data_IF_081119209344
#
_entry.id   IF_081119209344
#
_cell.length_a   1.000
_cell.length_b   1.000
_cell.length_c   1.000
_cell.angle_alpha   90.00
_cell.angle_beta   90.00
_cell.angle_gamma   90.00
#
_symmetry.space_group_name_H-M   'P 1'
#
loop_
_entity.id
_entity.type
_entity.pdbx_description
1 polymer ?
#
# COMPACT_ATOMS: atom_id res chain seq x y z
N UNK A 1 -1.57 71.52 88.42
CA UNK A 1 -0.47 71.72 87.23
C UNK A 1 -0.20 69.92 86.59
N UNK A 2 -1.61 69.20 86.51
CA UNK A 2 -1.57 67.85 85.48
C UNK A 2 -3.00 67.89 84.52
N UNK A 3 -4.03 68.58 84.66
CA UNK A 3 -5.43 68.30 83.70
C UNK A 3 -4.52 68.64 82.00
N UNK A 4 -3.72 69.41 81.58
CA UNK A 4 -3.62 70.02 80.19
C UNK A 4 -2.55 69.22 78.98
N UNK A 5 -1.97 68.37 80.15
CA UNK A 5 -1.28 67.18 79.28
C UNK A 5 -2.25 65.87 79.36
N UNK A 6 -3.11 66.12 80.23
CA UNK A 6 -3.97 64.69 79.60
C UNK A 6 -5.08 64.90 78.15
N UNK A 7 -5.63 66.18 78.36
CA UNK A 7 -6.05 66.32 76.89
C UNK A 7 -5.45 66.45 76.00
N UNK A 8 -3.93 66.66 76.05
CA UNK A 8 -3.69 66.72 74.95
C UNK A 8 -2.86 65.19 74.65
N UNK A 9 -3.02 64.43 75.12
CA UNK A 9 -2.54 62.98 74.73
C UNK A 9 -4.02 62.63 74.22
N UNK A 10 -4.86 62.75 74.59
CA UNK A 10 -6.23 61.95 73.62
C UNK A 10 -6.58 62.87 73.08
N UNK A 11 -6.22 63.71 72.21
CA UNK A 11 -6.11 64.45 71.23
C UNK A 11 -5.86 63.94 70.35
N UNK A 12 -4.51 63.98 70.49
CA UNK A 12 -3.08 63.39 70.00
C UNK A 12 -3.54 61.55 69.44
N UNK A 13 -4.08 60.72 70.49
CA UNK A 13 -4.40 59.54 70.63
C UNK A 13 -5.75 59.37 69.64
N UNK A 14 -6.44 60.14 69.78
CA UNK A 14 -7.92 60.03 68.80
C UNK A 14 -7.33 60.69 66.91
N UNK A 15 -6.33 61.63 67.07
CA UNK A 15 -5.76 62.05 65.73
C UNK A 15 -4.76 60.81 65.28
N UNK A 16 -4.54 60.19 65.83
CA UNK A 16 -3.59 58.92 65.55
C UNK A 16 -4.40 58.17 64.95
N UNK A 17 -5.52 57.26 65.41
CA UNK A 17 -5.74 56.43 65.46
C UNK A 17 -7.19 56.75 63.88
N UNK A 18 -7.64 57.95 63.50
CA UNK A 18 -8.30 58.83 62.32
C UNK A 18 -7.78 58.63 61.89
N UNK A 19 -6.45 59.09 61.37
CA UNK A 19 -5.10 58.85 60.50
C UNK A 19 -4.90 57.12 60.34
N UNK A 20 -4.65 56.60 61.37
CA UNK A 20 -4.83 55.16 61.24
C UNK A 20 -5.66 54.29 60.08
N UNK A 21 -7.07 54.91 60.80
CA UNK A 21 -8.62 54.37 60.04
C UNK A 21 -8.33 54.74 58.33
N UNK A 22 -7.97 55.93 58.21
CA UNK A 22 -7.71 56.79 56.54
C UNK A 22 -6.85 56.14 56.12
N UNK A 23 -5.75 55.72 56.40
CA UNK A 23 -4.61 55.29 55.94
C UNK A 23 -5.03 53.98 55.71
N UNK A 24 -5.96 53.21 56.05
CA UNK A 24 -6.18 51.96 56.41
C UNK A 24 -7.35 52.11 55.04
N UNK A 25 -8.49 52.91 54.94
CA UNK A 25 -9.67 52.91 53.78
C UNK A 25 -8.66 53.05 52.50
N UNK A 26 -7.57 53.83 52.42
CA UNK A 26 -7.07 54.07 51.51
C UNK A 26 -6.23 52.87 50.77
N UNK A 27 -5.77 52.12 51.25
CA UNK A 27 -4.82 50.74 51.53
C UNK A 27 -6.10 49.79 50.85
N UNK A 28 -7.49 49.71 51.39
CA UNK A 28 -8.47 48.64 51.24
C UNK A 28 -8.95 49.15 49.78
N UNK A 29 -9.11 50.59 49.73
CA UNK A 29 -9.70 50.68 48.22
C UNK A 29 -8.74 51.09 46.98
N UNK A 30 -7.30 50.89 47.35
CA UNK A 30 -6.68 50.15 46.44
C UNK A 30 -6.25 48.88 45.85
N UNK A 31 -6.42 47.87 46.85
CA UNK A 31 -6.46 46.71 47.20
C UNK A 31 -8.29 46.18 46.47
N UNK A 32 -8.93 46.75 46.76
CA UNK A 32 -10.33 46.90 46.20
C UNK A 32 -9.83 46.75 44.39
N UNK A 33 -9.18 48.11 44.20
CA UNK A 33 -8.95 48.29 42.68
C UNK A 33 -8.56 47.70 42.41
N UNK A 34 -7.48 47.02 42.99
CA UNK A 34 -6.44 46.17 41.85
C UNK A 34 -7.56 44.75 42.03
N UNK A 35 -8.07 44.61 42.68
CA UNK A 35 -9.18 43.24 42.65
C UNK A 35 -10.14 42.89 41.98
N UNK A 36 -10.82 44.27 41.48
CA UNK A 36 -11.41 44.62 40.82
C UNK A 36 -11.03 44.71 39.58
N UNK A 37 -10.11 45.30 38.85
CA UNK A 37 -9.14 44.84 37.71
C UNK A 37 -8.44 43.97 37.29
N UNK A 38 -8.57 42.67 38.32
CA UNK A 38 -8.21 41.20 37.98
C UNK A 38 -9.05 40.61 37.68
N UNK A 39 -10.38 40.73 38.35
CA UNK A 39 -11.47 40.15 38.09
C UNK A 39 -12.20 40.51 36.51
N UNK A 40 -11.96 42.00 35.90
CA UNK A 40 -12.56 42.38 34.39
C UNK A 40 -11.31 41.67 33.79
N UNK A 41 -10.01 41.51 34.15
CA UNK A 41 -8.99 40.52 33.05
C UNK A 41 -9.69 39.82 33.26
N UNK A 42 -9.74 38.49 33.90
CA UNK A 42 -10.32 37.26 33.82
C UNK A 42 -11.65 37.26 33.27
N UNK A 43 -12.63 38.13 32.93
CA UNK A 43 -13.91 37.85 32.43
C UNK A 43 -14.02 38.15 30.31
N UNK A 44 -12.64 38.86 30.32
CA UNK A 44 -11.94 38.88 29.19
C UNK A 44 -11.61 37.94 28.27
N UNK A 45 -10.91 36.66 28.94
CA UNK A 45 -10.78 36.09 28.48
C UNK A 45 -12.00 34.74 28.15
N UNK A 46 -13.10 35.21 27.44
CA UNK A 46 -13.72 34.52 26.51
C UNK A 46 -12.85 33.11 26.45
N UNK A 47 -12.50 32.13 27.18
CA UNK A 47 -12.39 30.55 26.23
C UNK A 47 -12.63 30.44 25.17
N UNK A 48 -12.14 31.32 23.91
CA UNK A 48 -12.64 30.21 22.22
C UNK A 48 -12.88 29.11 22.98
N UNK A 49 -13.63 28.46 23.18
CA UNK A 49 -14.16 27.23 23.00
C UNK A 49 -13.67 26.56 22.04
N UNK A 50 -12.67 26.56 21.04
CA UNK A 50 -12.41 25.68 20.44
C UNK A 50 -13.53 24.52 20.52
N UNK A 51 -14.80 24.97 19.53
CA UNK A 51 -15.58 23.71 19.14
C UNK A 51 -14.65 22.57 19.00
N UNK A 52 -14.46 21.32 19.14
CA UNK A 52 -13.58 20.68 18.79
C UNK A 52 -14.42 20.33 17.44
N UNK A 53 -13.43 21.07 16.33
CA UNK A 53 -14.04 20.37 15.19
C UNK A 53 -14.30 19.50 14.41
N UNK A 54 -15.51 19.04 14.44
CA UNK A 54 -15.76 17.49 13.83
C UNK A 54 -14.67 16.80 12.82
N UNK A 55 -14.48 15.68 13.01
CA UNK A 55 -13.82 14.94 11.80
C UNK A 55 -14.55 14.22 10.93
N UNK A 56 -14.52 14.04 10.02
CA UNK A 56 -14.80 13.08 8.59
C UNK A 56 -13.85 12.21 8.81
N UNK A 57 -13.44 11.31 9.06
CA UNK A 57 -12.45 9.74 8.25
C UNK A 57 -13.10 9.06 7.20
N UNK A 58 -12.67 9.10 6.20
CA UNK A 58 -13.07 8.42 4.77
C UNK A 58 -12.08 7.58 3.95
N UNK A 59 -12.56 6.26 3.25
CA UNK A 59 -11.82 5.83 2.40
C UNK A 59 -12.14 6.26 1.24
N UNK A 60 -11.11 6.15 0.27
CA UNK A 60 -11.07 6.53 -0.99
C UNK A 60 -10.47 5.37 -2.07
N UNK A 61 -11.25 4.45 -2.67
CA UNK A 61 -11.10 3.93 -3.62
C UNK A 61 -10.64 3.99 -5.27
N UNK A 62 -9.81 3.95 -5.72
CA UNK A 62 -9.60 4.27 -7.47
C UNK A 62 -9.44 3.01 -8.20
N UNK A 63 -9.64 2.96 -9.42
CA UNK A 63 -9.60 1.61 -10.11
C UNK A 63 -9.22 2.33 -11.79
N UNK A 64 -8.61 1.80 -12.19
CA UNK A 64 -8.04 1.86 -13.52
C UNK A 64 -8.42 0.67 -14.10
N UNK A 65 -8.07 0.86 -15.35
CA UNK A 65 -8.22 -0.55 -16.44
C UNK A 65 -7.52 -0.35 -17.37
N UNK A 66 -6.45 -1.23 -17.37
CA UNK A 66 -5.12 -1.53 -18.68
C UNK A 66 -5.20 -2.30 -19.19
N UNK A 67 -4.74 -2.32 -20.64
CA UNK A 67 -4.36 -3.67 -21.53
C UNK A 67 -3.05 -3.46 -20.91
N UNK A 68 -2.70 -5.18 -20.91
CA UNK A 68 -1.59 -5.72 -20.77
C UNK A 68 -0.26 -5.27 -21.97
N UNK A 69 0.62 -5.15 -21.50
CA UNK A 69 1.89 -5.10 -22.55
C UNK A 69 3.26 -5.72 -22.48
N UNK A 70 3.32 -6.96 -21.56
CA UNK A 70 3.75 -7.57 -21.41
C UNK A 70 3.35 -9.24 -20.74
N UNK A 71 4.09 -9.95 -21.61
CA UNK A 71 4.06 -11.40 -21.17
C UNK A 71 4.96 -12.38 -19.91
N UNK A 72 4.93 -12.70 -19.19
CA UNK A 72 6.17 -13.11 -17.96
C UNK A 72 5.70 -14.67 -18.21
N UNK A 73 6.28 -15.36 -19.38
CA UNK A 73 5.96 -16.66 -19.46
C UNK A 73 7.23 -17.68 -18.74
N UNK A 74 6.66 -18.86 -18.06
CA UNK A 74 7.12 -19.72 -17.16
C UNK A 74 7.19 -20.90 -17.54
N UNK A 75 8.47 -21.29 -17.86
CA UNK A 75 9.24 -22.79 -18.16
C UNK A 75 9.54 -23.69 -17.68
N UNK A 76 9.40 -24.64 -17.67
CA UNK A 76 10.04 -25.76 -17.04
C UNK A 76 10.69 -26.81 -17.90
N UNK A 77 12.29 -26.98 -17.02
CA UNK A 77 12.99 -28.00 -17.87
C UNK A 77 13.39 -29.20 -16.71
N UNK A 78 12.23 -29.84 -16.89
CA UNK A 78 12.59 -31.43 -15.96
C UNK A 78 13.70 -32.82 -16.56
N UNK A 79 14.81 -33.15 -16.03
CA UNK A 79 15.76 -34.17 -16.71
C UNK A 79 15.76 -35.16 -15.39
N UNK A 80 16.46 -36.28 -16.14
CA UNK A 80 16.48 -37.42 -14.79
C UNK A 80 17.86 -37.90 -15.67
N UNK A 81 18.81 -38.68 -14.52
CA UNK A 81 20.07 -39.27 -14.56
C UNK A 81 20.35 -40.19 -13.68
N UNK A 82 21.28 -41.05 -14.00
CA UNK A 82 21.55 -42.37 -12.64
C UNK A 82 22.46 -41.47 -12.02
N UNK A 83 23.22 -40.31 -12.25
CA UNK A 83 24.23 -39.79 -11.15
C UNK A 83 23.40 -38.31 -11.11
N UNK A 84 23.58 -37.17 -10.34
CA UNK A 84 23.35 -35.81 -10.12
C UNK A 84 23.80 -34.85 -11.66
N UNK A 85 24.63 -35.29 -11.43
CA UNK A 85 25.63 -34.63 -12.62
C UNK A 85 25.48 -35.11 -14.33
N UNK A 86 24.83 -36.45 -14.36
CA UNK A 86 24.19 -36.54 -15.23
C UNK A 86 22.46 -36.24 -15.74
N UNK A 87 21.89 -35.70 -14.93
CA UNK A 87 20.21 -35.13 -15.21
C UNK A 87 20.98 -33.57 -15.02
N UNK A 88 21.97 -33.09 -14.70
CA UNK A 88 21.95 -31.84 -14.35
C UNK A 88 22.85 -31.43 -15.97
N UNK A 89 23.61 -32.24 -16.18
CA UNK A 89 24.39 -32.18 -17.84
C UNK A 89 23.40 -32.01 -18.98
N UNK A 90 21.94 -32.91 -18.74
CA UNK A 90 20.78 -33.63 -19.77
C UNK A 90 20.09 -31.91 -19.73
N UNK A 91 19.69 -31.73 -18.22
CA UNK A 91 19.25 -30.34 -18.31
C UNK A 91 19.58 -29.20 -18.77
N UNK A 92 21.02 -29.19 -18.96
CA UNK A 92 21.55 -28.03 -19.00
C UNK A 92 21.86 -27.84 -20.79
N UNK A 93 21.59 -29.08 -21.25
CA UNK A 93 21.63 -28.99 -22.77
C UNK A 93 20.11 -29.15 -23.24
N UNK A 94 19.53 -28.76 -22.53
CA UNK A 94 17.98 -28.45 -22.86
C UNK A 94 17.58 -27.33 -22.60
N UNK A 95 17.89 -26.40 -21.57
CA UNK A 95 17.89 -25.11 -21.47
C UNK A 95 18.51 -23.98 -22.87
N UNK A 96 20.13 -24.62 -22.96
CA UNK A 96 20.69 -24.03 -23.92
C UNK A 96 19.54 -24.13 -25.33
N UNK A 97 19.24 -24.91 -25.17
CA UNK A 97 18.46 -25.21 -26.93
C UNK A 97 16.98 -24.57 -26.70
N UNK A 98 16.33 -24.45 -25.66
CA UNK A 98 15.05 -23.64 -24.64
C UNK A 98 15.53 -22.13 -25.13
N UNK A 99 16.66 -21.55 -24.74
CA UNK A 99 17.04 -20.56 -24.64
C UNK A 99 17.19 -19.90 -26.27
N UNK A 100 18.25 -20.79 -26.95
CA UNK A 100 18.15 -20.70 -28.51
C UNK A 100 16.77 -20.07 -29.23
N UNK A 101 16.07 -21.29 -29.04
CA UNK A 101 14.52 -21.17 -29.65
C UNK A 101 14.31 -19.77 -29.22
N UNK A 102 14.10 -19.38 -27.72
CA UNK A 102 13.46 -18.11 -27.46
C UNK A 102 13.89 -16.81 -27.99
N UNK A 103 15.29 -17.06 -28.54
CA UNK A 103 16.52 -15.52 -29.16
C UNK A 103 16.06 -15.53 -30.19
N UNK A 104 15.60 -16.59 -30.96
CA UNK A 104 15.55 -16.87 -32.49
C UNK A 104 14.10 -15.93 -32.90
N UNK A 105 13.22 -16.62 -31.77
CA UNK A 105 11.82 -15.09 -31.76
C UNK A 105 12.17 -14.29 -31.31
N UNK A 106 13.23 -13.13 -31.05
CA UNK A 106 13.54 -12.37 -30.94
C UNK A 106 13.42 -11.80 -28.89
N UNK A 107 13.22 -12.99 -28.33
CA UNK A 107 13.87 -12.32 -27.09
C UNK A 107 15.15 -12.15 -26.45
N UNK A 108 15.36 -11.04 -25.80
CA UNK A 108 17.11 -10.76 -25.61
C UNK A 108 17.18 -11.99 -24.63
N UNK A 109 18.44 -11.54 -24.49
CA UNK A 109 19.18 -12.59 -23.37
C UNK A 109 18.96 -12.08 -22.22
N UNK A 110 18.54 -11.52 -21.55
CA UNK A 110 18.22 -10.27 -20.21
C UNK A 110 16.22 -10.40 -20.14
N UNK A 111 15.97 -10.93 -21.19
CA UNK A 111 14.41 -11.56 -20.52
C UNK A 111 14.35 -12.88 -20.40
N UNK A 112 15.53 -13.76 -20.65
CA UNK A 112 15.46 -14.93 -20.47
C UNK A 112 15.97 -15.14 -19.08
N UNK A 113 15.16 -15.59 -18.13
CA UNK A 113 16.08 -15.77 -16.63
C UNK A 113 15.65 -17.27 -16.08
N UNK A 114 16.80 -17.90 -15.44
CA UNK A 114 16.70 -18.81 -14.20
C UNK A 114 15.92 -18.65 -13.39
N UNK A 115 14.68 -19.07 -12.98
CA UNK A 115 14.66 -18.36 -11.59
C UNK A 115 14.43 -19.60 -10.33
N UNK A 116 14.80 -20.38 -10.54
CA UNK A 116 14.63 -21.85 -9.72
C UNK A 116 15.57 -22.54 -10.96
N UNK A 117 16.60 -23.59 -9.40
CA UNK A 117 16.93 -24.81 -10.02
C UNK A 117 17.09 -25.61 -9.01
N UNK A 118 17.18 -27.07 -9.27
CA UNK A 118 17.34 -28.51 -8.01
C UNK A 118 17.99 -28.94 -8.68
N UNK A 119 18.94 -30.16 -7.93
CA UNK A 119 18.37 -31.52 -8.09
C UNK A 119 18.58 -32.09 -7.11
N UNK A 120 17.83 -33.52 -7.01
CA UNK A 120 17.59 -34.46 -5.91
C UNK A 120 17.33 -35.31 -6.19
N UNK A 121 17.74 -36.74 -5.12
CA UNK A 121 17.65 -37.97 -5.09
C UNK A 121 16.44 -38.58 -5.68
N UNK A 122 16.06 -39.31 -6.36
CA UNK A 122 15.15 -40.00 -6.21
C UNK A 122 14.86 -41.13 -5.80
N UNK A 123 13.98 -41.91 -5.01
CA UNK A 123 14.00 -42.98 -4.37
C UNK A 123 12.92 -44.17 -4.72
N UNK A 124 13.14 -45.62 -4.72
CA UNK A 124 12.27 -46.24 -4.75
C UNK A 124 12.14 -47.05 -3.53
N UNK A 125 11.14 -47.34 -2.89
CA UNK A 125 10.84 -48.02 -1.86
C UNK A 125 11.12 -49.80 -1.89
N UNK A 126 12.01 -50.16 -1.46
CA UNK A 126 11.99 -51.77 -1.74
C UNK A 126 10.98 -52.20 -0.59
N UNK A 127 10.06 -52.89 -1.12
CA UNK A 127 8.98 -53.71 -0.22
C UNK A 127 9.67 -54.76 0.72
N UNK A 128 10.56 -55.69 0.13
CA UNK A 128 11.22 -57.02 0.60
C UNK A 128 11.73 -56.57 2.07
N UNK A 129 12.72 -55.18 1.84
CA UNK A 129 13.82 -54.65 2.74
C UNK A 129 13.15 -53.99 3.72
N UNK A 130 12.22 -52.99 3.62
CA UNK A 130 12.02 -51.59 3.84
C UNK A 130 12.84 -50.88 3.54
N UNK A 131 13.47 -50.70 2.98
CA UNK A 131 14.51 -49.64 2.73
C UNK A 131 14.45 -48.85 1.18
N UNK A 132 14.63 -47.45 1.62
CA UNK A 132 14.69 -46.19 0.33
C UNK A 132 15.97 -46.73 -0.03
N UNK A 133 15.55 -46.81 -1.24
CA UNK A 133 17.37 -46.95 -2.50
C UNK A 133 16.92 -46.34 -3.45
N UNK A 134 18.33 -45.13 -3.74
CA UNK A 134 18.10 -44.28 -4.72
C UNK A 134 18.33 -44.97 -6.28
N UNK A 135 16.91 -44.39 -7.12
CA UNK A 135 17.33 -45.09 -8.12
C UNK A 135 17.75 -44.26 -9.45
N UNK A 136 18.03 -43.20 -9.47
CA UNK A 136 18.57 -41.81 -9.68
C UNK A 136 18.19 -40.68 -9.66
N UNK A 137 18.63 -39.51 -10.17
CA UNK A 137 18.57 -38.26 -9.81
C UNK A 137 17.42 -37.65 -10.72
N UNK A 138 16.87 -36.57 -10.45
CA UNK A 138 16.39 -35.82 -10.95
C UNK A 138 16.67 -34.44 -11.03
N UNK A 139 16.85 -33.31 -12.12
CA UNK A 139 17.16 -31.81 -12.30
C UNK A 139 16.03 -31.56 -12.39
N UNK A 140 15.67 -30.13 -11.92
CA UNK A 140 14.90 -29.68 -11.91
C UNK A 140 14.89 -28.21 -12.53
N UNK A 141 14.67 -27.30 -13.45
CA UNK A 141 14.74 -25.95 -14.02
C UNK A 141 13.87 -25.38 -14.21
N UNK A 142 13.38 -23.89 -13.52
CA UNK A 142 12.55 -23.09 -13.86
C UNK A 142 13.34 -21.80 -14.85
N UNK A 143 12.56 -21.54 -16.04
CA UNK A 143 13.21 -19.99 -16.77
C UNK A 143 11.43 -19.07 -17.07
N UNK A 144 12.64 -18.23 -16.75
CA UNK A 144 11.26 -16.65 -16.84
C UNK A 144 11.31 -16.29 -17.77
N UNK A 145 10.46 -16.32 -19.66
CA UNK A 145 10.56 -15.14 -20.62
C UNK A 145 9.76 -14.42 -20.19
N UNK A 146 10.54 -13.04 -20.43
CA UNK A 146 10.00 -11.91 -20.39
C UNK A 146 9.83 -11.41 -22.32
N UNK A 147 8.64 -11.53 -22.59
CA UNK A 147 8.47 -10.72 -23.92
C UNK A 147 7.09 -9.59 -23.93
N UNK A 148 7.11 -8.40 -24.73
CA UNK A 148 6.18 -7.77 -25.59
C UNK A 148 4.97 -8.28 -26.21
N UNK A 149 5.74 -9.11 -26.85
CA UNK A 149 4.76 -9.53 -27.82
C UNK A 149 4.11 -10.91 -27.11
N UNK A 150 2.83 -10.10 -26.79
CA UNK A 150 1.80 -10.61 -25.85
C UNK A 150 0.51 -11.87 -26.35
N UNK A 151 0.53 -11.15 -27.93
CA UNK A 151 -0.38 -12.26 -28.75
C UNK A 151 0.16 -13.05 -28.86
N UNK A 152 1.45 -13.22 -28.79
CA UNK A 152 1.94 -14.83 -29.66
C UNK A 152 2.56 -15.41 -28.37
N UNK A 153 1.99 -15.18 -27.04
CA UNK A 153 2.34 -16.05 -26.26
C UNK A 153 2.82 -17.90 -25.86
N UNK A 154 1.47 -18.13 -26.92
CA UNK A 154 1.20 -19.66 -27.42
C UNK A 154 2.45 -20.54 -27.89
N UNK A 155 3.01 -19.50 -29.00
CA UNK A 155 4.08 -19.99 -29.89
C UNK A 155 4.93 -20.09 -29.27
N UNK A 156 5.77 -18.74 -28.30
CA UNK A 156 6.63 -19.41 -27.53
C UNK A 156 6.93 -20.32 -26.74
N UNK A 157 5.39 -20.79 -26.13
CA UNK A 157 5.08 -21.64 -25.09
C UNK A 157 5.56 -23.10 -26.27
N UNK A 158 5.20 -22.86 -27.43
CA UNK A 158 5.16 -24.25 -28.48
C UNK A 158 6.49 -24.84 -29.03
N UNK A 159 7.04 -23.32 -29.28
CA UNK A 159 8.74 -23.49 -29.41
C UNK A 159 9.83 -24.13 -28.27
N UNK A 160 9.54 -23.92 -26.93
CA UNK A 160 9.98 -23.96 -25.79
C UNK A 160 9.79 -25.64 -25.73
N UNK A 161 8.37 -26.12 -25.72
CA UNK A 161 8.33 -27.33 -25.51
C UNK A 161 9.03 -28.14 -26.99
N UNK A 162 8.63 -27.48 -27.96
CA UNK A 162 9.51 -28.52 -29.17
C UNK A 162 11.12 -28.51 -28.97
N UNK A 163 11.75 -27.14 -28.39
CA UNK A 163 12.85 -27.49 -27.91
C UNK A 163 13.51 -28.13 -27.21
N UNK A 164 12.69 -28.74 -26.20
CA UNK A 164 12.74 -29.85 -25.26
C UNK A 164 12.12 -29.35 -23.53
N UNK A 165 11.48 -28.06 -23.53
CA UNK A 165 11.23 -28.21 -22.17
C UNK A 165 9.99 -28.62 -21.92
N UNK A 166 9.46 -29.34 -20.60
CA UNK A 166 8.95 -30.32 -20.33
C UNK A 166 7.65 -29.89 -19.84
N UNK A 167 7.52 -28.36 -19.48
CA UNK A 167 6.06 -27.68 -18.99
C UNK A 167 5.98 -26.50 -19.04
N UNK A 168 5.44 -26.04 -18.35
CA UNK A 168 4.69 -24.25 -18.26
C UNK A 168 3.90 -24.53 -17.27
N UNK A 169 4.44 -23.29 -16.46
CA UNK A 169 3.58 -23.27 -15.25
C UNK A 169 2.75 -21.60 -15.31
N UNK A 170 2.87 -21.33 -16.63
CA UNK A 170 1.71 -20.52 -17.02
C UNK A 170 2.53 -19.02 -17.97
N UNK A 171 1.42 -18.70 -17.83
CA UNK A 171 1.93 -16.78 -18.14
C UNK A 171 1.19 -15.75 -17.84
N UNK A 172 1.95 -15.04 -17.34
CA UNK A 172 1.30 -13.69 -16.21
C UNK A 172 1.74 -12.72 -17.37
N UNK A 173 0.07 -11.70 -17.47
CA UNK A 173 0.37 -10.61 -17.98
C UNK A 173 0.33 -9.45 -16.89
N UNK A 174 1.12 -8.41 -17.53
CA UNK A 174 1.31 -7.32 -16.77
C UNK A 174 1.70 -5.71 -18.05
N UNK A 175 1.51 -4.47 -16.79
CA UNK A 175 1.53 -3.41 -17.68
C UNK A 175 3.44 -3.46 -17.07
N UNK A 176 4.12 -2.75 -18.12
CA UNK A 176 5.30 -2.92 -17.70
C UNK A 176 5.81 -1.71 -16.76
N UNK A 177 4.81 -0.66 -17.12
CA UNK A 177 5.28 0.72 -16.29
C UNK A 177 3.79 0.72 -16.05
N UNK A 178 3.33 0.67 -14.28
CA UNK A 178 1.88 0.54 -13.66
C UNK A 178 1.93 2.57 -13.52
N UNK A 179 2.63 2.58 -13.09
CA UNK A 179 3.78 4.33 -12.24
C UNK A 179 2.12 5.40 -12.69
N UNK A 180 1.81 5.06 -14.06
CA UNK A 180 1.14 6.00 -14.59
C UNK A 180 -0.32 5.74 -14.55
N UNK A 181 -0.94 4.80 -14.63
CA UNK A 181 -2.15 4.19 -14.52
C UNK A 181 -2.24 3.98 -12.27
N UNK A 182 -1.18 3.92 -12.34
CA UNK A 182 -1.27 4.12 -10.58
C UNK A 182 -1.67 5.36 -10.10
N UNK A 183 -1.01 6.41 -10.69
CA UNK A 183 -1.41 7.75 -10.61
C UNK A 183 -2.62 8.40 -10.90
N UNK A 184 -3.18 7.85 -11.97
CA UNK A 184 -4.68 7.72 -12.18
C UNK A 184 -5.63 7.41 -11.04
N UNK A 185 -5.34 6.43 -10.86
CA UNK A 185 -5.79 5.65 -9.84
C UNK A 185 -5.96 6.28 -8.64
N UNK A 186 -4.66 7.44 -8.11
CA UNK A 186 -4.92 7.66 -7.14
C UNK A 186 -6.06 9.25 -7.31
N UNK A 187 -5.90 9.56 -8.27
CA UNK A 187 -6.70 10.76 -8.25
C UNK A 187 -8.37 10.75 -8.06
N UNK A 188 -8.59 9.12 -9.03
CA UNK A 188 -9.86 8.50 -8.70
C UNK A 188 -10.14 8.19 -7.21
N UNK A 189 -9.41 7.64 -6.67
CA UNK A 189 -9.40 7.63 -5.09
C UNK A 189 -9.65 8.55 -4.34
N UNK A 190 -8.65 9.66 -4.51
CA UNK A 190 -8.87 11.22 -3.95
C UNK A 190 -10.34 12.17 -3.87
N UNK A 191 -10.81 12.20 -5.64
CA UNK A 191 -11.79 12.07 -5.71
C UNK A 191 -13.14 11.93 -5.28
N UNK A 192 -12.87 10.36 -5.07
CA UNK A 192 -14.37 9.22 -4.36
C UNK A 192 -14.20 9.22 -2.98
N UNK A 193 -13.20 9.78 -1.81
CA UNK A 193 -12.90 10.08 -0.95
C UNK A 193 -13.48 11.42 -0.57
N UNK A 194 -13.65 12.59 -1.00
CA UNK A 194 -13.90 13.91 -1.47
C UNK A 194 -15.25 13.93 -1.28
N UNK A 195 -16.05 13.08 -2.47
CA UNK A 195 -17.67 12.98 -2.57
C UNK A 195 -17.76 12.24 -1.55
N UNK A 196 -17.46 11.53 -0.89
CA UNK A 196 -17.84 10.56 0.80
C UNK A 196 -18.09 11.59 1.95
N UNK A 197 -17.11 11.90 1.81
CA UNK A 197 -16.87 12.96 2.72
C UNK A 197 -17.90 14.48 2.65
N UNK A 198 -18.03 15.31 1.51
CA UNK A 198 -19.06 15.71 1.49
C UNK A 198 -20.55 15.43 1.60
N UNK A 199 -20.78 14.09 0.94
CA UNK A 199 -22.32 13.58 1.66
C UNK A 199 -22.08 13.49 2.51
N UNK A 200 -21.33 12.94 3.66
CA UNK A 200 -21.31 13.10 5.03
C UNK A 200 -21.51 14.20 5.58
N UNK A 201 -21.20 15.46 5.35
CA UNK A 201 -21.44 16.55 5.77
C UNK A 201 -22.50 17.18 5.73
N UNK A 202 -22.88 17.05 4.12
CA UNK A 202 -24.26 17.53 4.03
C UNK A 202 -25.13 16.89 4.42
N UNK A 203 -25.65 15.58 4.79
CA UNK A 203 -26.50 15.15 5.98
C UNK A 203 -25.95 15.58 7.32
N UNK A 204 -25.18 16.16 7.79
CA UNK A 204 -24.90 16.80 9.04
C UNK A 204 -25.56 17.94 8.88
N UNK A 205 -25.84 18.38 7.41
CA UNK A 205 -26.08 20.18 7.80
C UNK A 205 -24.61 21.14 7.75
N UNK A 206 -23.84 20.31 7.64
CA UNK A 206 -22.74 21.43 7.78
C UNK A 206 -21.78 21.21 6.44
N UNK A 207 -21.21 22.31 6.49
CA UNK A 207 -19.89 22.47 5.43
C UNK A 207 -18.45 21.63 5.64
N UNK A 208 -18.32 20.86 4.62
CA UNK A 208 -17.16 20.18 4.32
C UNK A 208 -16.25 21.22 4.58
N UNK A 209 -15.06 21.41 5.52
CA UNK A 209 -13.88 21.74 5.81
C UNK A 209 -12.54 21.23 4.61
N UNK A 210 -11.40 21.69 5.57
CA UNK A 210 -10.22 21.16 4.67
C UNK A 210 -9.51 19.85 5.36
N UNK A 211 -9.00 19.50 4.09
CA UNK A 211 -7.81 18.14 4.74
C UNK A 211 -7.27 18.45 5.84
N UNK A 212 -7.35 17.34 6.57
CA UNK A 212 -6.22 17.17 8.72
C UNK A 212 -5.08 15.98 7.98
N UNK A 213 -5.42 15.09 6.71
CA UNK A 213 -4.90 14.58 6.92
C UNK A 213 -4.96 13.52 5.70
N UNK A 214 -3.84 12.64 4.95
CA UNK A 214 -4.24 11.82 3.83
C UNK A 214 -3.07 10.28 4.24
N UNK A 215 -3.35 9.79 4.47
CA UNK A 215 -2.92 8.39 4.16
C UNK A 215 -3.11 7.37 2.80
N UNK A 216 -2.25 6.97 2.70
CA UNK A 216 -1.91 6.00 1.28
C UNK A 216 -2.01 4.76 1.75
N UNK A 217 -2.63 3.88 1.49
CA UNK A 217 -2.86 2.89 2.21
C UNK A 217 -2.17 1.35 1.09
N UNK A 218 -1.99 1.71 -0.09
CA UNK A 218 -1.71 0.59 -1.31
C UNK A 218 -0.45 0.12 -0.76
N UNK A 219 0.32 -0.14 0.51
CA UNK A 219 0.98 -1.05 0.53
C UNK A 219 1.76 -2.22 -0.21
N UNK A 220 2.34 -2.05 -1.35
CA UNK A 220 1.99 -3.08 -2.57
C UNK A 220 1.00 -2.90 -3.25
N UNK A 221 0.57 -1.58 -4.20
CA UNK A 221 -1.13 -1.58 -4.99
C UNK A 221 -0.35 -2.30 -6.37
N UNK A 222 0.08 -3.31 -6.45
CA UNK A 222 0.87 -4.45 -7.96
C UNK A 222 0.05 -5.42 -7.38
N UNK A 223 -1.61 -5.60 -7.14
CA UNK A 223 -2.26 -6.76 -7.38
C UNK A 223 -2.72 -6.38 -8.73
N UNK A 224 -1.84 -7.20 -9.29
CA UNK A 224 -2.76 -8.03 -11.09
C UNK A 224 -3.53 -9.18 -10.02
N UNK A 225 -4.56 -8.39 -9.87
CA UNK A 225 -5.94 -9.22 -10.20
C UNK A 225 -6.29 -9.40 -11.72
N UNK A 226 -5.77 -10.61 -12.02
CA UNK A 226 -5.92 -11.12 -13.57
C UNK A 226 -7.66 -11.27 -13.25
N UNK A 227 -8.12 -10.89 -13.83
CA UNK A 227 -9.76 -10.93 -13.85
C UNK A 227 -9.95 -11.83 -14.56
N UNK A 228 -10.03 -12.96 -14.73
CA UNK A 228 -10.22 -14.21 -15.63
C UNK A 228 -11.87 -14.11 -16.07
N UNK A 229 -11.72 -12.83 -16.77
CA UNK A 229 -12.92 -13.48 -17.53
C UNK A 229 -12.71 -14.50 -18.21
N UNK A 230 -13.09 -15.39 -18.37
CA UNK A 230 -14.05 -16.35 -18.70
C UNK A 230 -14.75 -16.48 -19.83
N UNK A 231 -13.95 -15.49 -21.22
CA UNK A 231 -15.08 -15.41 -22.14
C UNK A 231 -13.63 -16.15 -23.26
N UNK A 232 -14.36 -17.68 -23.13
CA UNK A 232 -14.13 -18.57 -24.27
C UNK A 232 -15.00 -18.23 -25.18
N UNK A 233 -14.70 -17.24 -26.16
CA UNK A 233 -14.48 -17.20 -27.95
C UNK A 233 -13.75 -18.30 -27.68
N UNK A 234 -13.74 -19.46 -28.30
CA UNK A 234 -13.04 -20.24 -29.28
C UNK A 234 -13.48 -19.63 -30.23
N UNK A 235 -12.98 -19.09 -31.19
CA UNK A 235 -13.66 -18.98 -32.59
C UNK A 235 -13.01 -20.62 -33.67
N UNK A 236 -13.89 -21.07 -34.11
CA UNK A 236 -14.05 -22.66 -34.34
C UNK A 236 -12.45 -22.34 -35.86
N UNK A 237 -12.07 -20.96 -35.59
CA UNK A 237 -11.09 -21.14 -36.89
C UNK A 237 -9.78 -21.76 -36.04
N UNK A 238 -9.18 -21.59 -34.83
CA UNK A 238 -7.93 -21.93 -34.11
C UNK A 238 -8.07 -23.17 -33.66
N UNK A 239 -8.39 -23.96 -33.42
CA UNK A 239 -9.13 -25.50 -33.31
C UNK A 239 -8.03 -26.76 -34.20
N UNK A 240 -8.12 -26.03 -35.53
CA UNK A 240 -7.36 -26.60 -36.60
C UNK A 240 -6.03 -26.37 -36.95
N UNK A 241 -5.45 -25.27 -36.20
CA UNK A 241 -3.79 -25.45 -35.93
C UNK A 241 -2.97 -25.82 -34.87
N UNK A 242 -3.64 -26.41 -33.99
CA UNK A 242 -3.30 -27.34 -33.14
C UNK A 242 -2.38 -26.78 -32.33
N UNK A 243 -1.77 -25.49 -32.40
CA UNK A 243 -1.25 -24.36 -31.31
C UNK A 243 -1.80 -23.83 -30.10
N UNK A 244 -0.73 -23.70 -28.91
CA UNK A 244 -1.60 -23.03 -27.85
C UNK A 244 -2.03 -22.10 -27.80
N UNK A 245 -3.22 -21.80 -27.69
CA UNK A 245 -4.16 -20.57 -27.42
C UNK A 245 -3.99 -20.20 -26.25
N UNK A 246 -3.43 -18.63 -25.94
CA UNK A 246 -3.72 -18.21 -24.53
C UNK A 246 -5.14 -16.55 -24.79
N UNK A 247 -5.52 -16.31 -24.02
CA UNK A 247 -6.28 -15.22 -23.77
C UNK A 247 -5.72 -14.60 -22.56
N UNK A 248 -6.44 -12.67 -22.87
CA UNK A 248 -5.19 -12.22 -21.28
C UNK A 248 -6.87 -11.05 -21.58
N UNK A 249 -7.09 -10.43 -20.37
CA UNK A 249 -7.99 -9.59 -20.18
C UNK A 249 -7.31 -8.42 -19.50
N UNK A 250 -8.09 -7.37 -19.09
CA UNK A 250 -7.21 -6.00 -19.03
C UNK A 250 -6.80 -6.20 -17.20
N UNK A 251 -5.91 -5.33 -17.22
CA UNK A 251 -5.46 -5.23 -16.25
C UNK A 251 -5.91 -4.23 -14.68
N UNK A 252 -6.52 -4.73 -13.69
CA UNK A 252 -6.69 -3.73 -13.01
C UNK A 252 -5.76 -2.89 -11.57
N UNK A 253 -5.74 -1.21 -11.81
CA UNK A 253 -4.65 -1.39 -10.93
C UNK A 253 -5.91 -0.46 -10.40
N UNK A 254 -5.62 -0.63 -8.47
CA UNK A 254 -6.41 -0.13 -7.92
C UNK A 254 -5.42 0.98 -6.73
N UNK A 255 -5.68 1.53 -6.34
CA UNK A 255 -5.33 2.23 -5.19
C UNK A 255 -6.24 2.88 -4.00
N UNK A 256 -6.00 3.14 -3.06
CA UNK A 256 -6.72 2.71 -1.52
C UNK A 256 -6.20 3.80 -0.95
N UNK A 257 -6.87 5.08 -0.23
CA UNK A 257 -6.64 6.26 0.13
C UNK A 257 -7.59 6.58 1.86
N UNK A 258 -6.87 6.90 3.04
CA UNK A 258 -7.79 7.36 3.96
C UNK A 258 -7.25 8.88 4.25
N UNK A 259 -8.43 9.42 4.02
CA UNK A 259 -8.30 11.03 4.41
C UNK A 259 -9.74 11.41 5.21
N UNK A 260 -8.93 12.61 6.19
CA UNK A 260 -9.50 13.02 7.15
C UNK A 260 -9.94 14.53 6.62
N UNK A 261 -11.37 14.94 7.08
CA UNK A 261 -11.42 16.32 6.85
C UNK A 261 -11.83 16.96 8.12
N UNK A 262 -11.51 18.11 8.32
CA UNK A 262 -12.98 18.44 9.75
C UNK A 262 -13.91 19.50 8.84
N UNK A 263 -15.22 19.79 9.68
CA UNK A 263 -16.41 20.25 9.40
C UNK A 263 -16.98 20.24 10.82
#
# INVERSE_FOLDING_TARGET
>A
MGTTSFFVRLKIQKELQQKKGEMNMKKWKKIAAVLAATMVLSLGMSSMAYAAAGEINVNGMGVVMADPDTAKISLTVETMGKTSEAAQKENNLILQKVTKAMQTMGVTKENIVTTYTSVYPQYNYNDETGKRVITGYQSYTDLQVTTKDIDNAGKYIDAALKAGATGTNGVDFSVADQSQYYGQALQIAVKNAGKSAQSIADAYGRQLGEVVSVTENSRNAYYTESVSMNKMMATEDSAAAGGTTISYGKIQITANISVTYNF
#
